data_IF_743631468856
#
_entry.id   IF_743631468856
#
_cell.length_a   1.000
_cell.length_b   1.000
_cell.length_c   1.000
_cell.angle_alpha   90.00
_cell.angle_beta   90.00
_cell.angle_gamma   90.00
#
_symmetry.space_group_name_H-M   'P 1'
#
loop_
_entity.id
_entity.type
_entity.pdbx_description
1 polymer ?
#
# COMPACT_ATOMS: atom_id res chain seq x y z
N UNK A 1 10.62 -21.08 37.32
CA UNK A 1 10.11 -20.46 36.22
C UNK A 1 10.07 -18.92 35.93
N UNK A 2 10.70 -18.12 35.63
CA UNK A 2 10.29 -16.60 35.74
C UNK A 2 9.54 -16.41 34.48
N UNK A 3 8.24 -16.01 34.74
CA UNK A 3 7.19 -14.93 33.58
C UNK A 3 7.87 -13.74 33.31
N UNK A 4 8.18 -14.19 32.28
CA UNK A 4 8.56 -12.73 30.95
C UNK A 4 7.39 -11.96 30.50
N UNK A 5 6.81 -11.18 31.52
CA UNK A 5 5.75 -10.02 31.02
C UNK A 5 6.52 -9.05 30.24
N UNK A 6 6.54 -9.35 28.55
CA UNK A 6 7.00 -8.43 27.66
C UNK A 6 5.89 -7.27 27.16
N UNK A 7 5.99 -6.27 27.91
CA UNK A 7 5.23 -4.69 28.24
C UNK A 7 5.09 -4.62 25.80
N UNK A 8 4.09 -4.79 25.98
CA UNK A 8 3.41 -3.96 24.64
C UNK A 8 3.64 -2.75 24.82
N UNK A 9 4.44 -1.68 23.70
CA UNK A 9 4.24 -0.20 24.12
C UNK A 9 3.16 -0.12 23.12
N UNK A 10 2.28 0.50 23.55
CA UNK A 10 1.00 1.05 22.58
C UNK A 10 1.80 2.26 22.35
N UNK A 11 1.69 2.17 20.70
CA UNK A 11 2.02 3.37 20.11
C UNK A 11 1.11 4.83 20.41
N UNK A 12 1.58 5.71 21.13
CA UNK A 12 0.93 6.75 21.70
C UNK A 12 -0.24 7.34 20.45
N UNK A 13 -1.34 7.57 20.91
CA UNK A 13 -2.04 8.41 19.85
C UNK A 13 -1.37 10.13 19.74
N UNK A 14 -0.64 9.98 18.80
CA UNK A 14 -0.05 11.69 18.58
C UNK A 14 -1.09 11.73 16.87
N UNK A 15 -1.92 13.31 17.27
CA UNK A 15 -2.58 13.47 16.01
C UNK A 15 -1.94 13.36 15.00
N UNK A 16 -2.95 13.33 14.23
CA UNK A 16 -2.15 12.71 12.59
C UNK A 16 -1.48 14.34 11.71
N UNK A 17 -0.34 14.38 12.43
CA UNK A 17 0.57 15.29 11.32
C UNK A 17 0.68 15.05 9.62
N UNK A 18 0.02 15.99 9.33
CA UNK A 18 -0.31 15.95 8.03
C UNK A 18 0.98 16.28 7.18
N UNK A 19 1.66 14.66 7.05
CA UNK A 19 2.83 14.47 6.32
C UNK A 19 2.65 14.47 4.56
N UNK A 20 3.11 15.53 4.23
CA UNK A 20 3.39 15.38 2.90
C UNK A 20 3.48 13.72 2.13
N UNK A 21 2.70 13.51 1.27
CA UNK A 21 3.18 12.13 0.91
C UNK A 21 4.26 11.76 0.14
N UNK A 22 4.26 10.44 -0.25
CA UNK A 22 5.18 9.96 -1.26
C UNK A 22 4.45 10.35 -2.81
N UNK A 23 4.20 11.18 -3.53
CA UNK A 23 4.17 11.05 -4.98
C UNK A 23 4.61 9.77 -6.30
N UNK A 24 3.76 8.84 -7.38
CA UNK A 24 4.42 8.04 -7.45
C UNK A 24 5.07 9.22 -8.82
N UNK A 25 6.56 8.65 -9.55
CA UNK A 25 7.33 9.23 -10.42
C UNK A 25 7.70 8.14 -11.05
N UNK A 26 7.76 8.32 -12.30
CA UNK A 26 7.95 7.45 -13.97
C UNK A 26 7.06 6.74 -14.16
N UNK A 27 7.06 5.59 -14.11
CA UNK A 27 6.39 4.18 -14.70
C UNK A 27 5.45 4.17 -13.27
N UNK A 28 5.82 4.27 -11.93
CA UNK A 28 5.30 4.21 -10.45
C UNK A 28 3.77 4.52 -10.66
N UNK A 29 2.67 3.67 -10.18
CA UNK A 29 1.24 3.43 -10.13
C UNK A 29 1.01 4.31 -8.55
N UNK A 30 -0.30 4.76 -8.21
CA UNK A 30 -0.09 4.29 -6.77
C UNK A 30 -1.90 3.21 -7.04
N UNK A 31 -2.18 1.97 -6.57
CA UNK A 31 -3.24 1.28 -6.53
C UNK A 31 -3.48 0.61 -5.15
N UNK A 32 -4.76 -0.39 -4.90
CA UNK A 32 -5.58 -0.30 -3.83
C UNK A 32 -5.38 -1.94 -3.83
N UNK A 33 -5.13 -2.71 -2.45
CA UNK A 33 -4.45 -4.20 -2.50
C UNK A 33 -5.86 -4.72 -2.24
N UNK A 34 -6.13 -5.61 -3.22
CA UNK A 34 -7.90 -6.11 -3.73
C UNK A 34 -7.99 -7.64 -2.88
N UNK A 35 -6.67 -8.53 -3.15
CA UNK A 35 -6.49 -9.40 -2.47
C UNK A 35 -5.27 -10.37 -2.50
N UNK A 36 -4.88 -11.19 -1.77
CA UNK A 36 -3.63 -11.57 -1.68
C UNK A 36 -3.65 -13.44 -2.65
N UNK A 37 -2.62 -13.23 -3.16
CA UNK A 37 -2.76 -14.49 -4.01
C UNK A 37 -1.88 -15.69 -3.72
N UNK A 38 -1.11 -15.15 -2.81
CA UNK A 38 0.09 -16.45 -2.12
C UNK A 38 1.91 -15.81 -2.81
N UNK A 39 2.36 -16.47 -2.12
CA UNK A 39 3.77 -16.91 -3.02
C UNK A 39 4.40 -15.11 -3.22
N UNK A 40 4.25 -14.64 -2.38
CA UNK A 40 4.21 -13.09 -2.16
C UNK A 40 3.96 -12.52 -3.84
N UNK A 41 2.93 -12.89 -4.37
CA UNK A 41 1.93 -12.00 -5.02
C UNK A 41 0.25 -11.21 -4.17
N UNK A 42 0.27 -10.00 -4.85
CA UNK A 42 -0.75 -9.91 -4.34
C UNK A 42 -1.82 -8.94 -5.59
N UNK A 43 -3.20 -9.15 -5.48
CA UNK A 43 -3.82 -8.65 -6.65
C UNK A 43 -3.85 -6.92 -6.60
N UNK A 44 -3.38 -5.84 -7.08
CA UNK A 44 -3.53 -4.66 -6.88
C UNK A 44 -4.91 -4.01 -8.51
N UNK A 45 -5.70 -3.17 -7.44
CA UNK A 45 -6.44 -2.55 -8.37
C UNK A 45 -5.55 -1.55 -8.55
N UNK A 46 -5.11 -0.74 -9.99
CA UNK A 46 -4.74 0.61 -9.93
C UNK A 46 -5.03 1.56 -9.99
N UNK A 47 -4.85 2.98 -9.63
CA UNK A 47 -5.69 3.93 -10.83
C UNK A 47 -5.58 4.43 -11.86
N UNK A 48 -4.97 3.78 -12.67
CA UNK A 48 -5.31 3.67 -14.26
C UNK A 48 -6.53 2.67 -14.52
N UNK A 49 -7.11 2.18 -13.79
CA UNK A 49 -8.37 1.03 -14.03
C UNK A 49 -7.76 -0.41 -14.47
N UNK A 50 -6.79 -0.49 -14.20
CA UNK A 50 -5.91 -1.60 -14.63
C UNK A 50 -6.03 -2.84 -13.19
N UNK A 51 -6.20 -3.93 -13.14
CA UNK A 51 -5.70 -5.04 -12.39
C UNK A 51 -4.74 -5.31 -12.41
N UNK A 52 -3.12 -5.60 -11.22
CA UNK A 52 -1.93 -6.00 -11.27
C UNK A 52 -1.68 -7.13 -10.97
N UNK A 53 -0.97 -8.15 -11.47
CA UNK A 53 -0.07 -9.55 -10.06
C UNK A 53 0.61 -8.43 -9.96
N UNK A 54 0.92 -8.15 -8.66
CA UNK A 54 1.78 -7.17 -8.54
C UNK A 54 2.85 -8.43 -7.18
N UNK A 55 4.16 -8.31 -7.40
CA UNK A 55 4.81 -9.07 -6.62
C UNK A 55 5.75 -7.95 -5.37
N UNK A 56 5.93 -8.76 -4.42
CA UNK A 56 6.40 -7.91 -2.92
C UNK A 56 8.10 -8.39 -3.60
N UNK A 57 9.24 -7.70 -3.69
CA UNK A 57 9.96 -7.98 -3.25
C UNK A 57 10.71 -8.10 -2.49
N UNK A 58 11.77 -9.47 -2.49
CA UNK A 58 12.28 -10.20 -1.15
C UNK A 58 12.55 -9.60 -0.60
N UNK A 59 13.24 -8.59 -0.50
CA UNK A 59 13.89 -7.02 -0.03
C UNK A 59 12.87 -6.30 1.10
N UNK A 60 11.70 -6.31 0.49
CA UNK A 60 10.72 -5.37 1.23
C UNK A 60 9.74 -6.36 2.05
N UNK A 61 9.50 -8.06 1.38
CA UNK A 61 8.76 -8.40 2.54
C UNK A 61 8.64 -8.36 3.78
N UNK A 62 10.06 -8.67 4.71
CA UNK A 62 9.84 -7.78 6.39
C UNK A 62 9.60 -7.29 6.43
N UNK A 63 9.71 -5.76 5.51
CA UNK A 63 9.21 -4.68 6.09
C UNK A 63 8.17 -4.20 5.85
N UNK A 64 7.54 -4.36 4.84
CA UNK A 64 6.49 -4.22 4.39
C UNK A 64 4.91 -4.97 4.83
N UNK A 65 4.26 -4.40 5.90
CA UNK A 65 3.09 -5.26 6.71
C UNK A 65 1.78 -5.10 5.16
N UNK A 66 1.55 -6.26 4.20
CA UNK A 66 0.40 -5.27 3.38
C UNK A 66 -0.98 -6.51 3.69
N UNK A 67 -1.53 -5.89 3.58
CA UNK A 67 -3.04 -6.17 4.01
C UNK A 67 -4.08 -5.97 2.63
N UNK A 68 -4.86 -6.73 2.17
CA UNK A 68 -6.04 -5.95 1.42
C UNK A 68 -6.67 -4.77 1.80
N UNK A 69 -7.51 -4.14 1.11
CA UNK A 69 -7.79 -2.31 1.46
C UNK A 69 -6.38 -1.55 1.60
N UNK A 70 -5.14 -2.03 1.52
CA UNK A 70 -3.84 -1.08 1.81
C UNK A 70 -3.87 -0.77 0.49
N UNK A 71 -3.29 1.08 0.61
CA UNK A 71 -3.08 1.60 0.13
C UNK A 71 -1.38 1.59 -1.20
N UNK A 72 -0.87 1.40 -2.00
CA UNK A 72 0.09 0.91 -2.06
C UNK A 72 0.89 1.95 -3.08
N UNK A 73 2.55 2.38 -3.74
CA UNK A 73 2.68 2.39 -5.18
C UNK A 73 3.29 0.86 -5.10
N UNK A 74 2.87 0.71 -6.77
CA UNK A 74 3.42 -0.16 -7.53
C UNK A 74 4.26 0.22 -8.89
N UNK A 75 5.23 -0.99 -9.38
CA UNK A 75 6.31 -0.61 -10.55
C UNK A 75 5.76 -1.24 -11.34
N UNK A 76 4.67 -1.26 -12.79
CA UNK A 76 4.44 -2.18 -13.46
C UNK A 76 5.85 -2.52 -14.42
N UNK A 77 6.07 -4.25 -14.64
CA UNK A 77 7.48 -4.34 -15.72
C UNK A 77 7.19 -3.44 -16.98
N UNK A 78 8.13 -3.58 -17.42
CA UNK A 78 8.13 -2.64 -18.96
C UNK A 78 7.94 -3.64 -20.13
N UNK A 79 8.28 -5.23 -19.99
CA UNK A 79 7.64 -6.04 -20.84
C UNK A 79 6.30 -6.33 -20.71
N UNK A 80 5.18 -6.44 -19.55
CA UNK A 80 4.63 -7.16 -18.92
C UNK A 80 3.38 -5.88 -17.88
N UNK A 81 2.69 -5.51 -18.75
CA UNK A 81 1.83 -4.36 -18.22
C UNK A 81 1.11 -5.29 -16.82
N UNK A 82 0.66 -6.32 -17.05
CA UNK A 82 -0.51 -7.01 -15.97
C UNK A 82 0.52 -7.42 -14.76
N UNK A 83 1.64 -7.80 -14.84
CA UNK A 83 2.55 -7.44 -13.70
C UNK A 83 3.48 -6.10 -13.37
N UNK A 84 3.69 -6.00 -11.77
CA UNK A 84 4.37 -4.90 -11.20
C UNK A 84 4.84 -5.71 -9.81
N UNK A 85 6.11 -4.57 -9.21
CA UNK A 85 6.63 -4.90 -8.01
C UNK A 85 5.77 -3.88 -7.07
N UNK A 86 5.76 -4.59 -6.19
CA UNK A 86 5.34 -3.26 -4.80
C UNK A 86 6.18 -2.84 -3.83
N UNK A 87 6.17 -1.20 -4.09
CA UNK A 87 7.01 -0.56 -3.53
C UNK A 87 7.43 -0.03 -2.38
N UNK A 88 6.18 0.63 -2.30
CA UNK A 88 5.82 1.22 -0.55
C UNK A 88 4.12 0.85 -0.26
N UNK A 89 4.25 1.08 1.11
CA UNK A 89 2.84 1.46 1.44
C UNK A 89 2.74 2.71 2.07
N UNK A 90 1.18 3.10 1.95
CA UNK A 90 0.95 4.31 2.38
C UNK A 90 0.74 4.19 3.79
N UNK A 91 1.83 5.05 4.82
CA UNK A 91 0.37 5.03 6.33
C UNK A 91 -0.57 5.98 6.18
N UNK A 92 -1.49 5.51 7.12
CA UNK A 92 -3.08 6.22 7.10
C UNK A 92 -2.86 7.67 6.84
N UNK A 93 -2.03 8.25 7.84
CA UNK A 93 -1.67 9.93 7.76
C UNK A 93 -1.77 10.56 6.10
N UNK A 94 -0.91 9.69 5.45
CA UNK A 94 -0.53 10.09 4.04
C UNK A 94 -1.47 9.49 2.92
N UNK A 95 -2.29 8.56 3.36
CA UNK A 95 -3.39 8.15 2.63
C UNK A 95 -4.62 9.67 2.79
N UNK A 96 -4.85 10.04 4.21
CA UNK A 96 -5.65 11.01 4.17
C UNK A 96 -5.25 12.21 3.73
N UNK A 97 -3.94 12.81 3.17
CA UNK A 97 -3.65 13.81 2.51
C UNK A 97 -3.79 12.92 0.88
N UNK A 98 -3.61 12.14 0.43
CA UNK A 98 -3.37 12.11 -0.77
C UNK A 98 -5.11 12.12 -1.29
N UNK A 99 -6.34 11.52 -0.38
CA UNK A 99 -7.26 12.26 -0.52
C UNK A 99 -7.87 13.30 -0.58
N UNK A 100 -7.25 14.06 0.30
CA UNK A 100 -7.72 15.54 0.31
C UNK A 100 -7.06 16.46 -0.32
N UNK A 101 -5.96 15.70 -1.34
CA UNK A 101 -5.40 16.42 -2.52
C UNK A 101 -5.71 15.94 -3.75
N UNK A 102 -6.81 14.94 -3.62
CA UNK A 102 -7.79 14.52 -5.13
C UNK A 102 -7.01 13.44 -5.65
N UNK A 103 -5.90 12.78 -5.05
CA UNK A 103 -5.26 12.21 -6.06
C UNK A 103 -5.22 10.46 -5.66
N UNK A 104 -6.85 10.63 -5.00
CA UNK A 104 -7.79 9.31 -4.37
C UNK A 104 -9.24 9.45 -4.66
N UNK A 105 -9.56 9.02 -6.18
CA UNK A 105 -10.98 9.02 -6.53
C UNK A 105 -11.65 8.16 -5.36
N UNK A 106 -12.71 8.66 -3.90
CA UNK A 106 -13.38 7.71 -3.85
C UNK A 106 -14.68 7.56 -4.21
N UNK A 107 -14.94 6.55 -5.34
CA UNK A 107 -15.88 7.05 -6.43
C UNK A 107 -16.08 4.94 -5.97
N UNK A 108 -16.83 4.93 -4.85
CA UNK A 108 -17.08 3.27 -4.22
C UNK A 108 -19.04 4.26 -4.22
N UNK A 109 -19.36 4.80 -4.64
CA UNK A 109 -20.90 5.28 -4.10
C UNK A 109 -21.61 4.02 -5.10
N UNK A 110 -21.86 2.63 -4.63
CA UNK A 110 -22.92 2.21 -5.08
C UNK A 110 -24.33 2.43 -3.84
N UNK A 111 -25.36 2.84 -4.53
CA UNK A 111 -26.46 3.10 -3.54
C UNK A 111 -27.09 1.61 -3.50
#
# INVERSE_FOLDING_TARGET
MAYYNKHKKNQGQEAPTITRAKLPRGKEIIGIIEQRLGGNKMMVNCLDGKQRNSRVPGRLRRRLWLRPDDIVIIEPWELDNTKADILFKYPPNQVLWLKKNGYLKTEKTEF
#
